data_IF_095437912581
#
_entry.id   IF_095437912581
#
_cell.length_a   1.000
_cell.length_b   1.000
_cell.length_c   1.000
_cell.angle_alpha   90.00
_cell.angle_beta   90.00
_cell.angle_gamma   90.00
#
_symmetry.space_group_name_H-M   'P 1'
#
loop_
_entity.id
_entity.type
_entity.pdbx_description
1 polymer ?
#
# COMPACT_ATOMS: atom_id res chain seq x y z
N UNK A 1 13.86 2.09 -25.05
CA UNK A 1 14.58 2.87 -24.03
C UNK A 1 13.77 2.56 -22.87
N UNK A 2 14.38 2.02 -21.76
CA UNK A 2 13.16 2.29 -20.59
C UNK A 2 13.88 3.31 -19.05
N UNK A 3 12.77 3.83 -18.79
CA UNK A 3 13.11 4.73 -17.57
C UNK A 3 12.69 4.19 -16.35
N UNK A 4 13.26 3.76 -15.74
CA UNK A 4 13.24 3.47 -14.15
C UNK A 4 13.16 5.06 -12.89
N UNK A 5 12.26 4.55 -12.62
CA UNK A 5 11.15 6.04 -11.55
C UNK A 5 11.47 4.74 -10.24
N UNK A 6 12.51 5.91 -8.90
CA UNK A 6 12.01 5.26 -7.75
C UNK A 6 11.32 6.06 -7.03
N UNK A 7 10.59 5.70 -5.71
CA UNK A 7 10.06 6.89 -4.67
C UNK A 7 9.08 8.14 -5.63
N UNK A 8 8.13 7.41 -7.13
CA UNK A 8 7.22 8.11 -7.82
C UNK A 8 5.74 7.72 -6.69
N UNK A 9 4.93 9.06 -6.50
CA UNK A 9 3.89 8.62 -5.98
C UNK A 9 2.76 8.56 -7.21
N UNK A 10 1.78 8.26 -7.40
CA UNK A 10 0.82 7.56 -8.22
C UNK A 10 0.12 8.92 -8.87
N UNK A 11 0.28 9.78 -8.93
CA UNK A 11 0.11 11.14 -9.90
C UNK A 11 1.53 11.20 -10.69
N UNK A 12 1.94 11.39 -10.37
CA UNK A 12 3.50 11.76 -11.02
C UNK A 12 3.70 10.32 -11.92
N UNK A 13 3.62 9.42 -11.25
CA UNK A 13 3.63 7.94 -11.97
C UNK A 13 2.36 8.24 -13.59
N UNK A 14 1.08 8.71 -13.07
CA UNK A 14 0.40 8.80 -13.80
C UNK A 14 1.27 9.84 -15.18
N UNK A 15 1.53 10.92 -14.88
CA UNK A 15 1.48 11.89 -15.72
C UNK A 15 2.66 11.51 -16.58
N UNK A 16 3.73 10.56 -16.09
CA UNK A 16 5.30 10.38 -16.57
C UNK A 16 4.80 9.20 -17.90
N UNK A 17 3.61 8.03 -16.92
CA UNK A 17 3.92 7.30 -18.04
C UNK A 17 2.48 7.56 -19.85
N UNK A 18 2.31 8.73 -19.19
CA UNK A 18 1.34 9.62 -20.47
C UNK A 18 2.58 10.12 -21.28
N UNK A 19 3.13 11.12 -21.10
CA UNK A 19 4.73 11.38 -21.74
C UNK A 19 5.54 10.27 -22.30
N UNK A 20 5.61 9.51 -21.20
CA UNK A 20 6.24 8.21 -22.04
C UNK A 20 6.09 7.64 -23.04
N UNK A 21 4.48 7.28 -23.03
CA UNK A 21 3.79 6.92 -24.45
C UNK A 21 3.59 7.71 -25.74
N UNK A 22 4.01 8.87 -25.54
CA UNK A 22 4.20 9.81 -26.55
C UNK A 22 5.40 9.88 -27.07
N UNK A 23 6.95 9.30 -26.42
CA UNK A 23 7.98 8.65 -26.54
C UNK A 23 8.60 7.39 -26.84
N UNK A 24 7.61 6.62 -27.09
CA UNK A 24 7.85 5.24 -27.11
C UNK A 24 9.16 4.43 -26.13
N UNK A 25 8.51 4.95 -24.63
CA UNK A 25 9.28 4.26 -23.36
C UNK A 25 8.24 4.05 -23.20
N UNK A 26 9.41 2.78 -22.02
CA UNK A 26 8.69 2.00 -21.28
C UNK A 26 9.39 2.89 -20.03
N UNK A 27 7.68 2.81 -19.09
CA UNK A 27 8.22 3.10 -17.43
C UNK A 27 8.04 2.18 -16.68
N UNK A 28 9.06 1.99 -15.65
CA UNK A 28 9.32 0.95 -14.86
C UNK A 28 9.09 1.79 -13.34
N UNK A 29 7.83 1.77 -12.71
CA UNK A 29 8.02 2.25 -10.93
C UNK A 29 8.58 1.25 -10.28
N UNK A 30 9.28 0.75 -9.45
CA UNK A 30 9.38 0.29 -7.96
C UNK A 30 8.80 1.17 -6.49
N UNK A 31 8.09 0.60 -6.35
CA UNK A 31 8.01 0.59 -4.75
C UNK A 31 9.02 0.43 -3.95
N UNK A 32 9.91 1.24 -3.09
CA UNK A 32 11.11 1.60 -2.30
C UNK A 32 10.34 0.51 -1.34
N UNK A 33 11.45 0.04 -0.53
CA UNK A 33 11.19 -0.59 0.89
C UNK A 33 10.53 0.79 2.02
N UNK A 34 11.10 1.78 1.57
CA UNK A 34 10.41 2.87 2.19
C UNK A 34 8.83 3.35 2.18
N UNK A 35 8.93 3.06 1.03
CA UNK A 35 7.35 3.45 0.39
C UNK A 35 6.24 2.23 1.26
N UNK A 36 7.06 1.08 0.90
CA UNK A 36 5.85 -0.29 1.56
C UNK A 36 5.57 0.00 3.14
N UNK A 37 7.21 0.47 4.15
CA UNK A 37 7.17 1.01 5.41
C UNK A 37 6.00 2.18 5.87
N UNK A 38 6.04 2.89 4.64
CA UNK A 38 4.88 4.30 5.73
C UNK A 38 3.44 3.82 5.18
N UNK A 39 3.21 3.15 4.65
CA UNK A 39 2.00 2.39 3.61
C UNK A 39 1.58 1.72 5.14
N UNK A 40 2.95 0.34 5.65
CA UNK A 40 2.62 -0.02 7.59
C UNK A 40 1.90 0.36 7.64
N UNK A 41 3.08 1.34 8.15
CA UNK A 41 2.74 2.74 8.99
C UNK A 41 1.44 2.97 9.44
N UNK A 42 0.87 3.99 7.83
CA UNK A 42 -0.80 4.36 7.97
C UNK A 42 -1.61 3.24 8.28
N UNK A 43 -1.45 2.19 7.46
CA UNK A 43 -2.41 0.75 7.88
C UNK A 43 -2.33 0.43 9.76
N UNK A 44 -1.60 0.69 9.77
CA UNK A 44 -1.16 0.00 11.70
C UNK A 44 -1.54 1.61 12.25
N UNK A 45 -1.59 2.57 12.17
CA UNK A 45 -2.29 3.65 12.69
C UNK A 45 -3.89 4.03 12.81
N UNK A 46 -4.24 3.46 11.55
CA UNK A 46 -5.65 2.85 10.70
C UNK A 46 -6.64 2.44 11.98
N UNK A 47 -5.81 0.91 11.81
CA UNK A 47 -6.12 0.17 12.90
C UNK A 47 -6.27 0.35 14.45
N UNK A 48 -5.50 0.79 14.66
CA UNK A 48 -4.95 1.02 16.29
C UNK A 48 -6.38 2.65 16.45
N UNK A 49 -6.57 3.65 15.83
CA UNK A 49 -7.68 4.40 15.92
C UNK A 49 -9.18 3.34 15.63
N UNK A 50 -8.89 2.50 14.53
CA UNK A 50 -10.45 1.78 14.39
C UNK A 50 -10.75 1.00 15.76
N UNK A 51 -9.73 0.18 16.33
CA UNK A 51 -10.08 -0.04 17.73
C UNK A 51 -10.46 -0.13 18.45
N UNK A 52 -9.70 1.45 18.75
CA UNK A 52 -10.02 2.69 19.90
C UNK A 52 -11.40 2.78 19.52
N UNK A 53 -11.75 3.25 18.59
CA UNK A 53 -13.73 3.24 18.04
C UNK A 53 -14.43 2.13 18.25
N UNK A 54 -13.45 0.82 19.11
CA UNK A 54 -14.65 -0.50 19.10
C UNK A 54 -15.03 -0.76 17.91
N UNK A 55 -14.58 -0.37 16.21
CA UNK A 55 -14.77 -0.67 15.25
C UNK A 55 -13.99 -2.10 14.79
N UNK A 56 -12.90 -2.43 15.59
CA UNK A 56 -12.29 -3.51 14.93
C UNK A 56 -12.57 -4.82 15.87
N UNK A 57 -12.94 -6.03 15.47
CA UNK A 57 -12.91 -7.18 16.27
C UNK A 57 -11.69 -7.86 17.31
N UNK A 58 -11.47 -7.94 18.24
CA UNK A 58 -10.21 -8.00 19.22
C UNK A 58 -10.96 -9.61 19.52
N UNK A 59 -9.86 -10.37 19.58
CA UNK A 59 -9.97 -11.65 19.86
C UNK A 59 -9.43 -11.90 20.61
N UNK A 60 -9.87 -12.64 22.30
CA UNK A 60 -8.90 -12.96 23.13
C UNK A 60 -7.70 -14.03 22.97
N UNK A 61 -7.84 -14.70 22.20
CA UNK A 61 -6.68 -15.61 21.67
C UNK A 61 -6.97 -16.26 20.00
N UNK A 62 -5.67 -16.64 19.71
CA UNK A 62 -5.59 -16.69 18.30
C UNK A 62 -6.51 -18.03 17.32
N UNK A 63 -6.88 -18.69 19.04
CA UNK A 63 -8.01 -19.72 18.24
C UNK A 63 -9.86 -19.47 18.12
N UNK A 64 -9.77 -18.26 19.08
CA UNK A 64 -11.33 -17.35 18.57
C UNK A 64 -10.88 -16.51 17.18
N UNK A 65 -9.98 -16.06 17.25
CA UNK A 65 -9.48 -15.37 15.56
C UNK A 65 -9.71 -16.62 14.64
N UNK A 66 -9.21 -17.41 14.39
CA UNK A 66 -9.20 -18.94 13.78
C UNK A 66 -10.85 -19.16 13.10
N UNK A 67 -11.21 -19.15 13.90
CA UNK A 67 -13.12 -20.13 14.13
C UNK A 67 -13.75 -18.70 13.39
N UNK A 68 -13.19 -17.15 13.65
CA UNK A 68 -13.96 -15.88 13.11
C UNK A 68 -13.66 -16.31 11.74
N UNK A 69 -12.58 -16.55 11.23
CA UNK A 69 -12.10 -16.46 9.72
C UNK A 69 -12.54 -17.61 9.29
N UNK A 70 -12.90 -18.72 9.88
CA UNK A 70 -13.58 -20.08 8.95
C UNK A 70 -15.26 -20.14 9.22
N UNK A 71 -15.91 -19.27 9.94
CA UNK A 71 -17.37 -19.45 10.13
C UNK A 71 -17.98 -18.42 8.45
#
# INVERSE_FOLDING_TARGET
>A
MTITIKNANKDFLKAVKEVAKLANLKVQATQTDEDIAKQWQQEADEALQLYKEGKLEAYNSAKEMHKAILQ
#
